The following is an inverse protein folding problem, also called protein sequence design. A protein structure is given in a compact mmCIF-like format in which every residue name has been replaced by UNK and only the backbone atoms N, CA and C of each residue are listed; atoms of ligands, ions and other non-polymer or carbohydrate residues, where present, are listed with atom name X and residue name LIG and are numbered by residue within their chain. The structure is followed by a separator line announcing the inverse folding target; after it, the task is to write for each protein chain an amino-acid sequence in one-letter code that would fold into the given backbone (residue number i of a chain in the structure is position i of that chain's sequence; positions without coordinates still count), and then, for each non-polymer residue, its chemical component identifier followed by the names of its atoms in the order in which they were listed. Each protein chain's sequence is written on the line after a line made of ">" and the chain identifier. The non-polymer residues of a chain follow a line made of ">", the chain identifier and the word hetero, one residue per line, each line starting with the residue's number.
data_IF_934657810599
#
_entry.id   IF_934657810599
#
_cell.length_a   1.000
_cell.length_b   1.000
_cell.length_c   1.000
_cell.angle_alpha   90.00
_cell.angle_beta   90.00
_cell.angle_gamma   90.00
#
_symmetry.space_group_name_H-M   'P 1'
#
loop_
_entity.id
_entity.type
_entity.pdbx_description
1 polymer ?
#
# COMPACT_ATOMS: atom_id res chain seq x y z
N UNK A 1 18.72 5.86 16.44
CA UNK A 1 17.92 5.54 15.31
C UNK A 1 16.50 5.15 15.71
N UNK A 2 15.94 5.64 14.97
CA UNK A 2 14.23 5.17 14.90
C UNK A 2 14.43 3.82 14.31
N UNK A 3 13.66 2.37 15.10
CA UNK A 3 13.41 1.38 14.64
C UNK A 3 12.53 1.22 13.51
N UNK A 4 12.96 0.67 12.10
CA UNK A 4 11.57 0.64 11.16
C UNK A 4 10.45 -0.24 12.03
N UNK A 5 9.46 0.07 11.55
CA UNK A 5 8.00 -0.38 11.38
C UNK A 5 7.42 -1.36 11.10
N UNK A 6 7.10 -2.63 11.03
CA UNK A 6 6.53 -4.08 10.10
C UNK A 6 5.30 -4.35 10.69
N UNK A 7 4.35 -4.14 9.64
CA UNK A 7 2.87 -4.56 9.68
C UNK A 7 2.75 -5.83 9.20
N UNK A 8 2.53 -6.88 9.70
CA UNK A 8 2.63 -8.25 8.97
C UNK A 8 1.41 -8.73 9.04
N UNK A 9 0.60 -8.88 7.74
CA UNK A 9 -0.67 -9.55 7.46
C UNK A 9 -0.45 -11.14 7.57
N UNK A 10 -1.74 -11.17 8.53
CA UNK A 10 -1.87 -12.80 8.60
C UNK A 10 -2.51 -13.77 7.51
N UNK A 11 -2.87 -13.08 5.94
CA UNK A 11 -3.13 -13.90 5.09
C UNK A 11 -2.93 -12.91 4.15
N UNK A 12 -2.78 -13.32 2.56
CA UNK A 12 -2.09 -13.26 1.80
C UNK A 12 -3.48 -12.27 0.84
N UNK A 13 -4.77 -11.29 1.69
CA UNK A 13 -5.64 -11.23 1.29
C UNK A 13 -6.12 -9.88 1.45
N UNK A 14 -6.42 -8.60 0.72
CA UNK A 14 -6.85 -7.63 0.99
C UNK A 14 -8.08 -7.32 1.10
N UNK A 15 -9.23 -8.15 1.38
CA UNK A 15 -10.45 -7.80 1.86
C UNK A 15 -10.68 -8.57 3.25
N UNK A 16 -9.93 -9.29 3.57
CA UNK A 16 -10.58 -10.56 5.26
C UNK A 16 -9.10 -10.51 5.91
N UNK A 17 -8.07 -10.01 6.41
CA UNK A 17 -6.80 -10.25 6.94
C UNK A 17 -6.86 -9.50 8.15
N UNK A 18 -6.14 -9.57 9.40
CA UNK A 18 -5.57 -9.38 10.66
C UNK A 18 -4.17 -9.00 10.37
N UNK A 19 -3.65 -7.44 10.96
CA UNK A 19 -2.47 -7.19 10.84
C UNK A 19 -1.89 -6.43 11.71
N UNK A 20 -1.02 -7.21 12.29
CA UNK A 20 -0.04 -7.40 13.57
C UNK A 20 1.04 -6.83 13.44
N UNK A 21 1.50 -6.09 14.44
CA UNK A 21 2.62 -5.34 14.82
C UNK A 21 3.17 -5.85 16.07
N UNK A 22 4.42 -6.48 15.70
CA UNK A 22 5.43 -7.30 17.13
C UNK A 22 4.86 -8.53 17.34
N UNK A 23 4.01 -9.28 17.02
CA UNK A 23 3.36 -10.41 17.03
C UNK A 23 1.94 -9.49 17.38
N UNK A 24 1.39 -8.19 17.93
CA UNK A 24 0.43 -8.20 18.07
C UNK A 24 -0.96 -7.69 17.27
N UNK A 25 -2.05 -8.03 17.31
CA UNK A 25 -2.85 -7.80 16.33
C UNK A 25 -3.25 -6.14 16.54
N UNK A 26 -3.07 -5.68 15.31
CA UNK A 26 -3.42 -3.74 15.73
C UNK A 26 -4.32 -3.66 14.50
N UNK A 27 -4.60 -3.80 13.50
CA UNK A 27 -5.76 -3.81 12.79
C UNK A 27 -6.39 -4.83 12.00
N UNK A 28 -7.72 -4.71 11.81
CA UNK A 28 -8.57 -5.88 11.03
C UNK A 28 -9.27 -5.22 10.18
N UNK A 29 -8.40 -6.12 8.79
CA UNK A 29 -9.61 -5.42 7.51
C UNK A 29 -10.22 -6.46 7.04
N UNK A 30 -11.71 -5.79 6.98
CA UNK A 30 -12.59 -6.81 6.13
C UNK A 30 -13.57 -5.52 5.06
N UNK A 31 -14.01 -6.69 4.50
CA UNK A 31 -15.17 -6.37 3.34
C UNK A 31 -16.17 -6.77 3.72
N UNK A 32 -17.59 -6.26 3.36
CA UNK A 32 -18.63 -6.83 3.52
C UNK A 32 -18.83 -7.92 2.09
N UNK A 33 -20.27 -8.45 1.95
CA UNK A 33 -20.47 -9.55 1.81
C UNK A 33 -20.17 -9.07 0.02
N UNK A 34 -21.35 -8.19 -0.25
CA UNK A 34 -21.33 -7.50 -1.34
C UNK A 34 -20.00 -7.36 -2.06
N UNK A 35 -18.86 -6.65 -1.55
CA UNK A 35 -17.20 -6.50 -2.16
C UNK A 35 -17.61 -4.85 -2.11
N UNK A 36 -18.62 -4.30 -1.51
CA UNK A 36 -18.95 -2.62 -1.73
C UNK A 36 -18.30 -2.18 -0.64
N UNK A 37 -17.89 -2.43 0.50
CA UNK A 37 -16.79 -1.32 1.68
C UNK A 37 -16.36 -2.16 1.97
N UNK A 38 -15.03 -1.87 2.37
CA UNK A 38 -13.63 -2.64 3.11
C UNK A 38 -13.90 -1.08 4.18
N UNK A 39 -13.49 -1.77 4.89
CA UNK A 39 -13.56 -1.25 6.85
C UNK A 39 -11.87 -1.79 6.93
N UNK A 40 -11.05 -0.65 7.58
CA UNK A 40 -10.02 -0.84 8.30
C UNK A 40 -10.24 -0.21 9.99
N UNK A 41 -10.01 -1.44 10.59
CA UNK A 41 -10.84 -0.87 12.18
C UNK A 41 -9.50 -1.58 13.47
N UNK A 42 -9.55 -0.95 14.30
CA UNK A 42 -8.71 -1.43 15.60
C UNK A 42 -8.86 -2.57 15.95
N UNK A 43 -8.51 -3.86 16.27
CA UNK A 43 -9.26 -4.79 17.23
C UNK A 43 -9.92 -4.47 18.63
N UNK A 44 -10.84 -4.81 19.34
CA UNK A 44 -11.00 -4.64 20.88
C UNK A 44 -12.03 -3.76 20.78
N UNK A 45 -11.24 -2.34 20.50
CA UNK A 45 -11.92 -1.30 20.42
C UNK A 45 -13.23 -0.48 19.33
N UNK A 46 -12.80 -1.47 18.08
CA UNK A 46 -13.76 -1.16 17.25
C UNK A 46 -13.70 -0.04 15.96
N UNK A 47 -12.50 0.83 16.89
CA UNK A 47 -12.31 2.09 16.14
C UNK A 47 -12.26 2.18 14.84
N UNK A 48 -13.03 2.79 13.96
CA UNK A 48 -12.54 2.89 12.78
C UNK A 48 -11.49 3.67 12.07
N UNK A 49 -10.30 3.23 11.61
CA UNK A 49 -9.35 4.31 10.87
C UNK A 49 -9.84 4.38 9.31
N UNK A 50 -9.94 3.72 8.66
CA UNK A 50 -10.29 4.01 7.00
C UNK A 50 -11.41 2.88 6.84
N UNK A 51 -12.47 3.69 5.87
CA UNK A 51 -13.67 2.91 5.23
C UNK A 51 -13.53 3.46 3.72
N UNK A 52 -13.36 2.62 2.93
CA UNK A 52 -13.61 2.91 1.33
C UNK A 52 -14.91 2.09 1.33
N UNK A 53 -15.75 2.79 0.59
CA UNK A 53 -17.18 2.35 -0.11
C UNK A 53 -16.33 2.80 -1.93
N UNK A 54 -17.12 1.40 -2.73
CA UNK A 54 -17.39 1.54 -3.58
C UNK A 54 -18.73 1.73 -3.82
N UNK A 55 -18.99 2.13 -4.99
CA UNK A 55 -20.80 2.21 -5.75
C UNK A 55 -20.80 1.76 -6.75
N UNK A 56 -21.72 1.90 -7.01
CA UNK A 56 -22.09 1.34 -9.03
C UNK A 56 -22.46 2.24 -9.77
N UNK A 57 -23.03 3.25 -9.03
CA UNK A 57 -24.08 4.35 -9.11
C UNK A 57 -23.21 5.43 -9.22
N UNK A 58 -22.38 5.85 -8.05
CA UNK A 58 -22.15 7.12 -7.61
C UNK A 58 -20.49 7.00 -7.55
N UNK A 59 -19.47 7.85 -6.97
CA UNK A 59 -17.76 8.07 -6.99
C UNK A 59 -17.73 7.22 -6.06
N UNK A 60 -16.29 6.26 -5.72
CA UNK A 60 -15.98 5.40 -4.31
C UNK A 60 -16.00 6.54 -3.65
N UNK A 61 -15.78 6.05 -2.37
CA UNK A 61 -15.27 7.43 -1.79
C UNK A 61 -14.40 7.08 -0.64
N UNK A 62 -13.44 7.45 -0.14
CA UNK A 62 -12.75 6.97 1.44
C UNK A 62 -13.03 8.00 2.29
N UNK A 63 -13.27 7.17 3.40
CA UNK A 63 -13.47 7.97 4.96
C UNK A 63 -12.44 7.69 5.85
N UNK A 64 -11.67 8.36 6.90
CA UNK A 64 -10.99 8.39 7.89
C UNK A 64 -11.54 8.70 9.32
N UNK A 65 -10.91 8.13 9.88
CA UNK A 65 -11.67 8.44 11.27
C UNK A 65 -11.41 10.07 11.89
N UNK A 66 -10.71 10.96 11.28
CA UNK A 66 -10.54 12.22 11.24
C UNK A 66 -11.02 12.95 10.36
N UNK A 67 -12.01 12.83 9.90
CA UNK A 67 -12.34 13.23 8.41
C UNK A 67 -13.65 13.38 7.75
N UNK A 68 -14.09 13.73 7.06
CA UNK A 68 -14.87 14.18 5.88
C UNK A 68 -14.97 12.93 4.96
N UNK A 69 -15.80 11.98 4.76
CA UNK A 69 -15.76 11.28 3.18
C UNK A 69 -15.11 12.13 2.20
N UNK A 70 -14.11 11.77 1.47
CA UNK A 70 -13.56 12.33 0.20
C UNK A 70 -13.92 11.00 -1.31
N UNK A 71 -14.69 11.61 -2.14
CA UNK A 71 -13.70 10.71 -3.13
C UNK A 71 -12.70 10.21 -3.71
N UNK A 72 -12.84 9.21 -3.72
CA UNK A 72 -11.71 8.15 -3.36
C UNK A 72 -10.41 8.12 -5.01
N UNK A 73 -10.93 8.81 -5.79
CA UNK A 73 -10.23 9.25 -6.82
C UNK A 73 -9.30 10.62 -7.06
N UNK A 74 -10.25 11.55 -5.93
CA UNK A 74 -9.92 12.86 -5.76
C UNK A 74 -8.43 12.67 -4.78
N UNK A 75 -8.76 11.71 -3.83
CA UNK A 75 -7.65 11.70 -2.86
C UNK A 75 -6.55 10.95 -2.99
N UNK A 76 -6.81 9.78 -4.22
CA UNK A 76 -5.69 9.00 -4.73
C UNK A 76 -5.36 8.75 -6.03
N UNK A 77 -4.80 10.16 -6.43
CA UNK A 77 -5.30 10.86 -7.88
C UNK A 77 -4.19 9.70 -8.75
N UNK A 78 -4.41 9.23 -9.55
CA UNK A 78 -3.82 8.55 -10.73
C UNK A 78 -3.22 9.38 -11.51
N UNK A 79 -2.20 9.30 -12.11
CA UNK A 79 -1.14 9.99 -13.33
C UNK A 79 -0.18 9.17 -13.83
N UNK A 80 0.17 9.53 -14.90
CA UNK A 80 1.66 9.62 -15.36
C UNK A 80 2.33 10.16 -14.54
N UNK A 81 3.76 9.99 -14.14
CA UNK A 81 4.67 10.81 -13.24
C UNK A 81 5.79 10.86 -14.22
N UNK A 82 6.68 12.02 -13.95
CA UNK A 82 7.61 12.95 -14.86
C UNK A 82 8.18 11.72 -15.49
N UNK A 83 8.55 10.74 -14.93
CA UNK A 83 9.56 9.41 -16.04
C UNK A 83 8.55 8.66 -16.89
N UNK A 84 7.46 9.18 -16.83
CA UNK A 84 6.11 8.69 -17.80
C UNK A 84 5.55 6.82 -17.35
N UNK A 85 6.13 7.12 -15.64
CA UNK A 85 5.12 5.92 -15.08
C UNK A 85 4.10 5.81 -14.75
N UNK A 86 3.19 5.06 -14.46
CA UNK A 86 2.26 5.15 -13.91
C UNK A 86 2.47 5.03 -12.04
N UNK A 87 1.71 6.17 -11.53
CA UNK A 87 1.54 6.17 -10.48
C UNK A 87 0.55 7.16 -9.48
N UNK A 88 0.35 6.69 -8.00
CA UNK A 88 -0.87 7.24 -7.67
C UNK A 88 -0.24 8.26 -6.60
N UNK A 89 -0.97 9.88 -7.07
CA UNK A 89 -0.80 10.36 -5.97
C UNK A 89 -1.66 10.97 -4.59
N UNK A 90 -1.41 11.35 -3.24
CA UNK A 90 -2.20 11.82 -2.04
C UNK A 90 -1.41 12.22 -0.66
N UNK A 91 -2.01 12.91 -0.46
CA UNK A 91 -1.81 13.86 1.04
C UNK A 91 -1.69 13.20 2.11
N UNK A 92 -0.60 12.92 2.93
CA UNK A 92 -0.33 12.53 4.39
C UNK A 92 -0.22 13.90 5.68
N UNK A 93 -0.41 13.40 6.58
CA UNK A 93 0.55 14.70 7.58
C UNK A 93 2.06 14.35 7.41
N UNK A 94 2.62 13.41 6.75
CA UNK A 94 3.86 14.16 6.06
C UNK A 94 4.22 14.35 4.73
N UNK A 95 3.08 14.88 4.28
CA UNK A 95 3.30 15.64 3.41
C UNK A 95 2.44 14.86 1.93
N UNK A 96 2.80 15.13 1.01
CA UNK A 96 2.34 14.71 -0.26
C UNK A 96 3.51 13.45 -0.80
N UNK A 97 2.76 12.20 -1.27
CA UNK A 97 3.40 11.38 -1.69
C UNK A 97 3.22 10.56 -2.86
N UNK A 98 4.13 9.83 -3.25
CA UNK A 98 3.82 9.04 -4.97
C UNK A 98 3.79 7.65 -4.48
N UNK A 99 2.60 6.72 -4.54
CA UNK A 99 2.38 5.21 -4.78
C UNK A 99 2.58 5.05 -6.16
N UNK A 100 3.24 4.10 -6.11
CA UNK A 100 4.03 3.22 -7.78
C UNK A 100 4.93 2.13 -7.17
N UNK A 101 4.49 1.15 -8.46
CA UNK A 101 5.19 -0.38 -8.28
C UNK A 101 6.80 0.46 -8.58
N UNK A 102 7.61 -0.70 -7.73
CA UNK A 102 8.82 -0.73 -7.60
C UNK A 102 9.20 -2.04 -8.12
N UNK A 103 10.60 -2.32 -8.62
CA UNK A 103 11.32 -3.09 -8.81
C UNK A 103 11.37 -4.75 -8.29
N UNK A 104 11.62 -4.30 -7.25
CA UNK A 104 12.12 -4.69 -5.40
C UNK A 104 10.75 -5.18 -5.21
N UNK A 105 10.20 -4.40 -4.62
CA UNK A 105 9.09 -4.35 -3.92
C UNK A 105 7.70 -4.71 -3.78
N UNK A 106 7.42 -4.83 -5.28
CA UNK A 106 5.92 -4.88 -5.89
C UNK A 106 5.29 -3.20 -6.07
N UNK A 107 5.32 -2.64 -5.02
CA UNK A 107 4.71 -1.42 -4.73
C UNK A 107 5.29 -0.53 -3.52
N UNK A 108 5.95 0.89 -3.99
CA UNK A 108 6.58 1.15 -2.90
C UNK A 108 5.76 2.95 -2.76
N UNK A 109 5.66 3.65 -1.86
CA UNK A 109 5.46 4.93 -1.61
C UNK A 109 6.67 5.83 -1.16
N UNK A 110 7.01 7.02 -2.09
CA UNK A 110 7.85 7.83 -1.98
C UNK A 110 7.43 9.41 -1.61
N UNK A 111 8.21 9.70 -0.55
CA UNK A 111 7.98 11.30 -0.68
C UNK A 111 8.06 11.95 -2.43
N UNK A 112 7.31 12.87 -2.25
CA UNK A 112 6.78 13.68 -3.15
C UNK A 112 7.98 14.33 -4.53
N UNK A 113 9.23 13.96 -3.81
CA UNK A 113 10.46 14.47 -4.38
C UNK A 113 11.20 13.27 -4.92
N UNK A 114 10.26 12.39 -4.89
CA UNK A 114 10.86 10.61 -5.34
C UNK A 114 12.48 10.06 -4.21
N UNK A 115 12.72 10.34 -3.64
CA UNK A 115 14.40 10.45 -3.16
C UNK A 115 13.92 9.34 -2.08
N UNK A 116 12.87 9.73 -1.48
CA UNK A 116 12.95 8.77 -0.34
C UNK A 116 11.95 7.29 0.17
N UNK A 117 12.12 6.14 0.18
CA UNK A 117 10.85 4.92 0.55
C UNK A 117 10.01 5.78 1.77
N UNK A 118 8.86 5.99 1.90
CA UNK A 118 8.29 6.20 3.13
C UNK A 118 7.47 4.83 3.41
N UNK A 119 7.29 4.23 2.79
CA UNK A 119 6.43 2.59 2.98
C UNK A 119 6.82 1.58 1.66
N UNK A 120 6.89 0.56 2.03
CA UNK A 120 6.97 -0.81 0.87
C UNK A 120 6.72 -1.54 1.34
N UNK A 121 5.76 -2.86 0.18
CA UNK A 121 5.44 -3.69 0.29
C UNK A 121 6.60 -4.74 0.50
N UNK A 122 6.97 -5.62 1.38
CA UNK A 122 7.49 -6.51 2.02
C UNK A 122 7.47 -8.02 1.93
N UNK A 123 8.22 -9.11 1.03
CA UNK A 123 7.89 -10.57 0.91
C UNK A 123 8.11 -11.02 2.13
N UNK A 124 8.26 -12.53 2.10
CA UNK A 124 8.47 -13.59 3.24
C UNK A 124 9.50 -13.47 4.22
N UNK A 125 10.54 -12.69 3.26
CA UNK A 125 11.93 -12.21 4.25
C UNK A 125 11.65 -11.17 4.67
N UNK A 126 11.51 -11.20 6.08
CA UNK A 126 11.20 -10.35 7.08
C UNK A 126 12.46 -10.70 7.76
N UNK A 127 12.70 -9.15 8.45
CA UNK A 127 13.88 -9.19 9.42
C UNK A 127 14.22 -10.02 10.16
N UNK A 128 15.08 -10.52 10.44
CA UNK A 128 15.17 -11.99 11.71
C UNK A 128 14.90 -11.45 12.87
N UNK A 129 14.95 -9.63 13.49
CA UNK A 129 14.63 -9.03 14.56
C UNK A 129 12.81 -8.58 14.96
N UNK A 130 12.14 -9.29 14.14
CA UNK A 130 10.57 -9.33 14.43
C UNK A 130 10.31 -10.32 15.14
N UNK A 131 10.05 -10.95 16.24
CA UNK A 131 9.40 -11.93 16.72
C UNK A 131 7.61 -11.70 16.18
N UNK A 132 8.20 -12.48 15.21
CA UNK A 132 6.16 -12.67 14.61
C UNK A 132 6.07 -14.24 15.43
N UNK A 133 4.75 -14.63 16.04
CA UNK A 133 4.22 -15.71 16.93
C UNK A 133 3.97 -16.43 15.33
N UNK A 134 3.20 -17.91 15.56
CA UNK A 134 3.59 -18.79 14.52
C UNK A 134 2.89 -18.51 13.32
N UNK A 135 2.24 -17.17 12.94
CA UNK A 135 1.82 -16.46 11.44
C UNK A 135 2.29 -16.72 10.10
N UNK A 136 2.40 -17.72 9.71
CA UNK A 136 3.00 -17.52 8.08
C UNK A 136 2.29 -16.07 8.06
N UNK A 137 3.97 -15.56 7.76
CA UNK A 137 3.71 -13.65 7.16
C UNK A 137 4.15 -13.77 5.42
N UNK A 138 2.93 -13.58 4.95
CA UNK A 138 2.72 -13.87 3.16
C UNK A 138 2.79 -12.36 3.02
N UNK A 139 2.64 -11.43 3.98
CA UNK A 139 2.95 -10.00 2.97
C UNK A 139 2.90 -8.92 4.27
N UNK A 140 4.11 -7.69 4.25
CA UNK A 140 4.32 -7.12 5.11
C UNK A 140 4.15 -5.20 4.78
N UNK A 141 3.96 -4.83 5.58
CA UNK A 141 3.84 -3.52 4.54
C UNK A 141 5.24 -3.02 5.64
N UNK A 142 6.50 -2.35 5.21
CA UNK A 142 7.80 -2.04 6.02
C UNK A 142 7.47 -0.41 6.23
N UNK A 143 7.83 0.17 7.24
CA UNK A 143 7.98 1.74 6.97
C UNK A 143 9.29 1.69 7.34
N UNK A 144 10.52 2.08 6.74
CA UNK A 144 11.83 2.65 7.50
C UNK A 144 12.16 3.28 8.50
N UNK A 145 10.85 4.51 8.64
CA UNK A 145 11.34 5.19 9.92
C UNK A 145 9.54 5.02 10.08
N UNK A 146 9.56 5.26 11.80
CA UNK A 146 8.02 4.91 12.11
C UNK A 146 7.58 6.25 12.07
N UNK A 147 6.14 5.61 11.83
CA UNK A 147 5.40 7.14 11.50
C UNK A 147 3.84 6.93 12.62
N UNK A 148 3.36 8.17 12.33
CA UNK A 148 2.18 8.37 13.65
C UNK A 148 1.23 7.25 13.16
N UNK A 149 0.06 7.41 13.43
CA UNK A 149 -0.86 6.51 13.68
C UNK A 149 -1.69 6.65 12.51
N UNK A 150 -2.09 8.19 12.37
CA UNK A 150 -2.65 8.64 11.43
C UNK A 150 -2.25 8.98 9.94
N UNK A 151 -1.04 9.32 9.72
CA UNK A 151 -0.41 8.71 8.63
C UNK A 151 -0.46 7.57 7.60
N UNK A 152 -0.24 6.40 9.01
CA UNK A 152 0.00 5.24 8.96
C UNK A 152 -1.42 4.56 8.43
N UNK A 153 -2.41 4.89 8.92
CA UNK A 153 -3.59 3.92 8.68
C UNK A 153 -4.38 4.95 7.08
N UNK A 154 -3.51 5.99 6.79
CA UNK A 154 -3.79 6.39 5.21
C UNK A 154 -2.89 5.87 4.14
N UNK A 155 -1.58 5.37 5.02
CA UNK A 155 -0.99 4.57 3.40
C UNK A 155 -1.15 3.59 4.05
N UNK A 156 -1.71 2.66 4.96
CA UNK A 156 -2.38 1.69 4.69
C UNK A 156 -3.64 1.16 3.78
N UNK A 157 -4.55 2.26 3.73
CA UNK A 157 -5.47 2.19 2.82
C UNK A 157 -4.83 2.55 1.64
N UNK A 158 -4.22 3.30 1.26
CA UNK A 158 -3.61 3.20 -0.41
C UNK A 158 -2.94 2.54 -1.01
N UNK A 159 -2.46 1.51 0.18
CA UNK A 159 -1.62 0.24 -0.20
C UNK A 159 -2.53 -0.67 -0.67
N UNK A 160 -3.61 -1.01 0.28
CA UNK A 160 -4.99 -1.98 0.57
C UNK A 160 -5.19 -1.77 -0.89
N UNK A 161 -5.89 -0.73 -1.25
CA UNK A 161 -6.10 -0.52 -2.33
C UNK A 161 -5.71 -0.41 -3.66
N UNK A 162 -4.51 0.12 -3.43
CA UNK A 162 -3.64 -0.01 -4.70
C UNK A 162 -3.42 -1.34 -5.32
N UNK A 163 -3.04 -2.38 -4.03
CA UNK A 163 -2.87 -3.57 -4.54
C UNK A 163 -3.96 -4.50 -4.87
N UNK A 164 -5.27 -4.39 -4.29
CA UNK A 164 -6.49 -4.83 -4.88
C UNK A 164 -6.56 -4.62 -6.45
N UNK A 165 -6.28 -3.14 -6.80
CA UNK A 165 -6.67 -3.14 -7.74
C UNK A 165 -5.65 -3.54 -9.48
N UNK A 166 -4.42 -3.63 -8.76
CA UNK A 166 -3.57 -4.22 -9.52
C UNK A 166 -3.69 -5.87 -9.76
N UNK A 167 -4.04 -6.70 -8.21
CA UNK A 167 -4.71 -8.06 -8.33
C UNK A 167 -5.99 -8.53 -9.45
N UNK A 168 -7.10 -6.94 -9.40
CA UNK A 168 -7.56 -6.95 -10.49
C UNK A 168 -7.69 -6.89 -11.79
N UNK A 169 -6.57 -6.33 -12.36
CA UNK A 169 -6.37 -5.54 -13.72
C UNK A 169 -5.01 -6.93 -14.13
N UNK A 170 -4.37 -7.70 -13.01
CA UNK A 170 -3.89 -9.06 -13.36
C UNK A 170 -4.49 -10.05 -13.55
N UNK A 171 -5.55 -10.17 -12.86
CA UNK A 171 -6.94 -11.34 -13.18
C UNK A 171 -7.49 -11.10 -14.44
N UNK A 172 -7.90 -9.87 -15.15
CA UNK A 172 -8.49 -9.48 -16.31
C UNK A 172 -7.24 -9.61 -17.51
N UNK A 173 -6.24 -10.33 -17.05
CA UNK A 173 -5.26 -9.82 -18.31
C UNK A 173 -4.58 -8.60 -18.87
N UNK A 174 -5.00 -7.46 -18.01
CA UNK A 174 -4.61 -6.09 -18.50
C UNK A 174 -3.14 -5.36 -18.56
N UNK A 175 -2.21 -6.07 -17.46
CA UNK A 175 -0.93 -5.96 -16.84
C UNK A 175 -0.03 -6.81 -17.71
N UNK A 176 0.02 -6.34 -19.47
CA UNK A 176 1.17 -6.74 -20.08
C UNK A 176 1.69 -5.31 -20.45
N UNK A 177 1.27 -3.90 -20.06
CA UNK A 177 1.77 -3.15 -19.97
C UNK A 177 3.42 -2.83 -19.16
N UNK A 178 2.63 -2.92 -18.01
CA UNK A 178 3.69 -2.34 -16.84
C UNK A 178 5.02 -2.96 -16.59
N UNK A 179 4.56 -4.40 -16.63
CA UNK A 179 5.73 -5.34 -16.07
C UNK A 179 6.68 -5.40 -16.97
N UNK A 180 6.17 -5.24 -18.47
CA UNK A 180 7.08 -5.25 -19.71
C UNK A 180 8.18 -3.68 -19.22
N UNK A 181 7.47 -3.15 -19.05
CA UNK A 181 8.22 -1.58 -19.24
C UNK A 181 9.44 -1.92 -18.01
N UNK A 182 8.78 -2.00 -16.79
CA UNK A 182 10.22 -2.00 -15.70
C UNK A 182 10.80 -2.83 -15.98
N UNK A 183 10.85 -4.03 -17.00
CA UNK A 183 12.22 -5.21 -17.38
C UNK A 183 13.43 -4.60 -18.61
N UNK A 184 11.79 -3.58 -18.99
CA UNK A 184 12.88 -2.93 -20.37
C UNK A 184 14.13 -1.57 -19.75
N UNK A 185 13.23 -1.35 -18.71
CA UNK A 185 14.74 0.04 -18.39
C UNK A 185 15.29 -0.40 -17.17
N UNK A 186 15.41 -1.38 -16.71
CA UNK A 186 16.78 -1.86 -15.68
C UNK A 186 17.53 -2.49 -16.97
N UNK A 187 17.21 -3.44 -17.75
CA UNK A 187 17.82 -3.49 -19.11
C UNK A 187 19.02 -2.23 -19.32
N UNK A 188 18.09 -1.04 -19.87
CA UNK A 188 18.57 -0.27 -20.36
C UNK A 188 19.91 0.87 -19.70
N UNK A 189 19.40 1.22 -18.29
CA UNK A 189 20.35 0.92 -16.94
C UNK A 189 21.03 0.39 -16.75
N UNK A 190 21.31 -0.94 -16.91
CA UNK A 190 22.31 -1.68 -16.47
C UNK A 190 23.07 -2.02 -18.27
N UNK A 191 22.48 -1.82 -19.37
CA UNK A 191 23.47 -1.86 -20.33
C UNK A 191 24.38 -0.65 -20.55
N UNK A 192 24.36 0.33 -20.18
CA UNK A 192 24.99 1.74 -20.33
C UNK A 192 25.54 1.78 -18.79
N UNK A 193 26.30 0.62 -18.00
CA UNK A 193 26.93 0.75 -16.83
C UNK A 193 28.16 0.18 -18.04
N UNK A 194 28.46 -0.41 -18.99
CA UNK A 194 29.49 -1.66 -19.09
C UNK A 194 30.78 -0.63 -19.99
N UNK A 195 30.86 0.64 -20.28
CA UNK A 195 31.78 1.64 -21.04
C UNK A 195 32.05 3.16 -20.17
N UNK A 196 33.16 2.42 -19.43
CA UNK A 196 34.10 3.80 -18.09
C UNK A 196 34.96 2.83 -17.83
#
# INVERSE_FOLDING_TARGET
>A
MSKATVLAFESNSMLATTIARGGAPLYAVSTNQHGSTTEIRAPGTNTLLARIARRELLPDTIAFADGKPARLSKWLKQSTLADGLPGATFDTPLGACVLRAHPEHRLALYSADLTRIVAHWGGQSLPPAVPLAPMQVTMALVFPKAVDAASEGRILAAFLFQEQRTRVAERNGEVHATAVMYRAELLDLAGHQQWT
#
